data_IF_990575299708
#
_entry.id   IF_990575299708
#
_cell.length_a   1.000
_cell.length_b   1.000
_cell.length_c   1.000
_cell.angle_alpha   90.00
_cell.angle_beta   90.00
_cell.angle_gamma   90.00
#
_symmetry.space_group_name_H-M   'P 1'
#
loop_
_entity.id
_entity.type
_entity.pdbx_description
1 polymer ?
#
# COMPACT_ATOMS: atom_id res chain seq x y z
N UNK A 1 -6.01 -5.88 1.35
CA UNK A 1 -6.39 -4.56 1.70
C UNK A 1 -6.17 -3.96 2.89
N UNK A 2 -7.54 -4.11 3.63
CA UNK A 2 -8.01 -4.12 4.78
C UNK A 2 -7.38 -4.18 6.17
N UNK A 3 -6.84 -5.37 6.28
CA UNK A 3 -6.22 -5.97 6.98
C UNK A 3 -4.74 -5.00 7.28
N UNK A 4 -4.49 -4.84 6.29
CA UNK A 4 -2.80 -3.63 6.19
C UNK A 4 -3.08 -2.25 6.10
N UNK A 5 -4.21 -1.89 5.30
CA UNK A 5 -4.64 -0.25 6.06
C UNK A 5 -5.09 -0.22 7.28
N UNK A 6 -5.49 -0.67 8.28
CA UNK A 6 -5.79 -1.00 9.67
C UNK A 6 -4.64 -1.33 10.69
N UNK A 7 -3.38 -2.09 10.36
CA UNK A 7 -2.60 -2.29 10.79
C UNK A 7 -1.62 -0.93 10.30
N UNK A 8 -1.42 -0.29 9.39
CA UNK A 8 -0.66 1.01 8.91
C UNK A 8 -1.56 1.99 9.97
N UNK A 9 -2.51 2.40 10.04
CA UNK A 9 -3.53 3.07 10.26
C UNK A 9 -3.53 3.06 12.10
N UNK A 10 -3.49 1.84 12.29
CA UNK A 10 -2.75 1.58 14.03
C UNK A 10 -1.62 2.68 14.33
N UNK A 11 -0.78 2.35 13.88
CA UNK A 11 0.29 2.91 13.54
C UNK A 11 0.60 4.07 13.88
N UNK A 12 -0.14 4.82 12.88
CA UNK A 12 -0.16 6.56 12.87
C UNK A 12 -1.33 6.73 13.79
N UNK A 13 -1.83 6.42 14.62
CA UNK A 13 -2.81 6.30 15.54
C UNK A 13 -2.13 6.29 17.20
N UNK A 14 -0.52 5.66 16.94
CA UNK A 14 0.62 5.58 17.82
C UNK A 14 1.67 6.38 18.05
N UNK A 15 1.31 7.59 16.63
CA UNK A 15 2.37 8.72 16.62
C UNK A 15 3.57 8.12 15.69
N UNK A 16 3.61 6.70 15.30
CA UNK A 16 4.44 6.13 14.28
C UNK A 16 4.29 5.88 12.32
N UNK A 17 5.71 6.09 12.14
CA UNK A 17 5.22 4.88 10.37
C UNK A 17 6.23 4.22 10.41
N UNK A 18 5.65 2.68 9.65
CA UNK A 18 7.27 1.54 9.61
C UNK A 18 8.29 2.18 8.91
N UNK A 19 8.49 3.24 7.81
CA UNK A 19 9.59 3.44 7.04
C UNK A 19 9.94 2.56 5.97
N UNK A 20 9.87 1.47 6.08
CA UNK A 20 10.09 0.23 5.42
C UNK A 20 8.80 -0.38 4.74
N UNK A 21 8.07 0.01 4.59
CA UNK A 21 6.54 -0.88 4.18
C UNK A 21 6.87 -1.08 2.71
N UNK A 22 7.15 -2.47 2.57
CA UNK A 22 7.16 -3.59 1.41
C UNK A 22 6.64 -5.17 1.81
N UNK A 23 6.55 -5.61 0.41
CA UNK A 23 6.21 -7.02 0.56
C UNK A 23 6.29 -7.98 1.11
N UNK A 24 7.92 -7.80 1.54
CA UNK A 24 8.67 -8.76 2.89
C UNK A 24 8.33 -8.16 3.67
N UNK A 25 8.33 -7.19 4.19
CA UNK A 25 7.96 -6.63 5.97
C UNK A 25 6.20 -7.15 5.89
N UNK A 26 5.51 -7.91 4.95
CA UNK A 26 4.11 -8.24 5.18
C UNK A 26 4.11 -9.75 5.38
N UNK A 27 3.79 -10.45 6.55
CA UNK A 27 3.43 -11.75 6.45
C UNK A 27 2.06 -12.17 7.02
N UNK A 28 1.72 -13.28 7.12
CA UNK A 28 0.75 -13.91 7.12
C UNK A 28 0.62 -15.03 7.80
N UNK A 29 0.38 -15.40 8.73
CA UNK A 29 0.23 -16.23 9.42
C UNK A 29 -0.72 -17.70 8.91
N UNK A 30 -1.00 -18.68 9.67
CA UNK A 30 -1.43 -19.86 8.99
C UNK A 30 -3.29 -19.51 8.85
N UNK A 31 -3.69 -19.14 9.86
CA UNK A 31 -5.47 -18.44 9.47
C UNK A 31 -5.42 -17.14 8.55
N UNK A 32 -4.20 -16.35 7.37
CA UNK A 32 -4.67 -15.34 6.76
C UNK A 32 -4.82 -14.44 7.26
N UNK A 33 -4.37 -14.50 8.64
CA UNK A 33 -3.65 -13.01 9.28
C UNK A 33 -2.33 -12.54 9.03
N UNK A 34 -2.73 -10.69 8.44
CA UNK A 34 -1.91 -10.23 8.38
C UNK A 34 -0.77 -10.00 9.42
N UNK A 35 0.20 -9.79 9.17
CA UNK A 35 1.42 -9.37 9.86
C UNK A 35 2.09 -8.33 9.74
N UNK A 36 2.46 -7.34 10.43
CA UNK A 36 3.52 -6.01 9.82
C UNK A 36 5.08 -6.82 10.62
N UNK A 37 6.28 -6.50 9.81
CA UNK A 37 7.16 -6.98 10.60
C UNK A 37 8.30 -5.93 10.40
N UNK A 38 9.38 -5.93 11.07
CA UNK A 38 10.72 -5.65 10.67
C UNK A 38 10.59 -3.94 10.93
N UNK A 39 10.24 -3.44 12.05
CA UNK A 39 10.45 -2.27 12.24
C UNK A 39 11.60 -1.30 12.78
N UNK A 40 12.78 -1.72 12.61
CA UNK A 40 13.93 -1.47 12.61
C UNK A 40 14.23 -0.26 11.88
N UNK A 41 13.23 0.53 10.56
CA UNK A 41 13.04 1.61 9.86
C UNK A 41 12.28 2.58 10.28
N UNK A 42 11.13 2.25 11.45
CA UNK A 42 10.28 3.00 11.96
C UNK A 42 10.69 4.17 12.31
N UNK A 43 9.70 5.23 11.96
CA UNK A 43 10.48 6.84 12.61
C UNK A 43 8.81 7.51 12.95
N UNK A 44 8.93 8.59 13.89
CA UNK A 44 7.93 9.45 14.45
C UNK A 44 7.27 9.93 13.15
N UNK A 45 5.87 10.21 13.48
CA UNK A 45 5.43 10.75 12.37
C UNK A 45 5.92 12.04 12.47
N UNK A 46 6.15 13.18 11.29
CA UNK A 46 6.90 13.98 10.97
C UNK A 46 7.94 14.17 11.03
N UNK A 47 9.07 12.67 11.22
CA UNK A 47 10.64 13.07 11.08
C UNK A 47 10.95 12.80 9.54
N UNK A 48 12.27 13.07 9.16
CA UNK A 48 13.09 12.99 7.66
C UNK A 48 12.62 11.09 8.00
N UNK A 49 12.63 10.32 6.54
CA UNK A 49 12.72 9.54 5.97
C UNK A 49 14.43 9.23 5.45
N UNK A 50 15.15 8.45 6.22
CA UNK A 50 16.42 8.68 5.89
C UNK A 50 16.55 7.49 5.11
N UNK A 51 15.93 6.40 5.26
CA UNK A 51 16.34 4.89 4.79
C UNK A 51 15.07 4.36 3.48
N UNK A 52 15.36 3.84 2.99
CA UNK A 52 14.24 3.61 1.50
C UNK A 52 14.71 3.02 0.55
N UNK A 53 14.27 1.51 0.32
CA UNK A 53 14.67 0.89 -1.21
C UNK A 53 14.06 1.17 -2.34
N UNK A 54 14.12 1.68 -3.15
CA UNK A 54 13.36 1.38 -4.45
C UNK A 54 13.11 -0.08 -4.63
N UNK A 55 11.38 -0.38 -5.32
CA UNK A 55 10.70 0.76 -5.48
C UNK A 55 9.47 1.61 -4.93
N UNK A 56 9.95 1.26 -3.36
CA UNK A 56 8.95 1.12 -2.55
C UNK A 56 8.50 2.89 -1.71
N UNK A 57 9.84 3.24 -1.80
CA UNK A 57 9.60 4.68 -1.24
C UNK A 57 9.65 5.99 -2.74
N UNK A 58 8.85 6.67 -2.65
CA UNK A 58 8.57 8.12 -3.54
C UNK A 58 10.17 8.97 -3.41
N UNK A 59 11.11 9.12 -3.96
CA UNK A 59 11.99 9.94 -4.24
C UNK A 59 11.34 11.64 -3.83
N UNK A 60 11.64 12.41 -2.76
CA UNK A 60 11.22 13.88 -2.27
C UNK A 60 12.16 14.62 -3.17
N UNK A 61 12.00 14.92 -4.86
CA UNK A 61 12.88 15.39 -5.84
C UNK A 61 12.15 16.57 -5.16
N UNK A 62 12.80 17.72 -5.28
CA UNK A 62 12.55 18.92 -5.67
C UNK A 62 11.46 19.46 -6.70
N UNK A 63 10.65 19.95 -6.85
CA UNK A 63 10.10 20.38 -8.06
C UNK A 63 10.39 20.28 -9.20
N UNK A 64 9.66 19.22 -10.36
CA UNK A 64 9.65 19.38 -11.90
C UNK A 64 11.12 19.90 -12.51
N UNK A 65 10.91 18.99 -13.18
CA UNK A 65 11.83 19.35 -14.88
C UNK A 65 13.59 19.02 -14.21
N UNK A 66 13.58 17.66 -14.94
CA UNK A 66 14.52 17.08 -15.56
C UNK A 66 14.28 16.37 -15.88
N UNK A 67 13.60 16.21 -17.19
CA UNK A 67 13.31 14.67 -18.17
C UNK A 67 14.61 13.73 -18.58
N UNK A 68 14.78 12.87 -17.55
CA UNK A 68 16.18 12.08 -17.55
C UNK A 68 15.84 10.68 -16.86
N UNK A 69 15.00 9.50 -17.53
CA UNK A 69 15.08 8.49 -17.48
C UNK A 69 14.58 7.84 -16.16
N UNK A 70 13.24 7.33 -15.55
CA UNK A 70 12.76 6.86 -14.42
C UNK A 70 11.85 7.10 -13.82
N UNK A 71 11.43 8.27 -13.53
CA UNK A 71 10.21 8.80 -13.30
C UNK A 71 8.63 8.05 -13.36
N UNK A 72 8.52 7.22 -12.10
CA UNK A 72 7.37 6.31 -12.28
C UNK A 72 6.21 7.00 -12.90
N UNK A 73 5.30 6.42 -13.77
CA UNK A 73 4.57 6.73 -13.79
C UNK A 73 3.02 6.12 -13.45
N UNK A 74 2.17 6.73 -12.86
CA UNK A 74 1.11 5.98 -12.64
C UNK A 74 0.96 4.58 -13.58
N UNK A 75 0.03 4.00 -14.33
CA UNK A 75 -0.61 3.32 -14.76
C UNK A 75 -1.50 3.49 -15.60
N UNK A 76 -1.98 3.72 -16.82
CA UNK A 76 -3.30 3.76 -16.98
C UNK A 76 -4.20 2.72 -15.92
N UNK A 77 -5.33 3.07 -15.50
CA UNK A 77 -6.56 1.92 -15.30
C UNK A 77 -7.76 2.33 -15.28
N UNK A 78 -8.60 1.39 -15.38
CA UNK A 78 -10.21 1.50 -15.18
C UNK A 78 -10.15 2.19 -13.62
N UNK A 79 -10.64 3.11 -13.64
CA UNK A 79 -11.49 3.88 -12.48
C UNK A 79 -13.14 3.72 -11.88
N UNK A 80 -13.59 3.11 -13.01
CA UNK A 80 -15.05 2.25 -12.43
C UNK A 80 -14.78 1.09 -11.57
N UNK A 81 -13.44 0.55 -11.42
CA UNK A 81 -13.09 -0.57 -10.39
C UNK A 81 -12.56 0.78 -8.99
N UNK A 82 -13.62 0.40 -8.21
CA UNK A 82 -13.11 1.45 -6.81
C UNK A 82 -11.83 0.95 -6.36
N UNK A 83 -11.12 -0.59 -6.64
CA UNK A 83 -9.81 -0.52 -5.95
C UNK A 83 -8.55 0.33 -7.06
N UNK A 84 -9.21 0.18 -8.12
CA UNK A 84 -8.09 1.36 -9.16
C UNK A 84 -8.15 2.60 -8.76
N UNK A 85 -9.44 2.92 -7.88
CA UNK A 85 -9.38 4.43 -7.64
C UNK A 85 -8.32 4.62 -6.46
N UNK A 86 -9.09 3.91 -5.45
CA UNK A 86 -8.16 3.80 -4.47
C UNK A 86 -6.03 3.89 -4.60
N UNK A 87 -6.23 3.07 -5.87
CA UNK A 87 -4.37 2.53 -6.35
C UNK A 87 -4.20 4.45 -6.84
N UNK A 88 -4.72 4.63 -7.71
CA UNK A 88 -4.88 6.50 -8.21
C UNK A 88 -4.86 7.19 -6.94
N UNK A 89 -5.40 7.48 -5.98
CA UNK A 89 -5.62 8.59 -4.86
C UNK A 89 -4.84 8.03 -4.00
N UNK A 90 -4.49 6.93 -3.67
CA UNK A 90 -3.24 6.58 -2.68
C UNK A 90 -1.45 7.01 -3.25
N UNK A 91 -1.72 7.11 -4.80
CA UNK A 91 -0.61 7.69 -5.97
C UNK A 91 -0.31 9.08 -6.00
N UNK A 92 -1.53 10.06 -5.83
CA UNK A 92 -1.65 11.07 -5.82
C UNK A 92 -1.89 11.95 -4.73
N UNK A 93 -1.64 10.97 -3.47
CA UNK A 93 -1.78 11.78 -1.96
C UNK A 93 -2.87 12.00 -1.42
N UNK A 94 -4.19 11.76 -2.13
CA UNK A 94 -5.41 12.34 -2.08
C UNK A 94 -5.91 12.17 -0.30
N UNK A 95 -5.11 11.17 0.34
CA UNK A 95 -5.91 10.76 1.83
C UNK A 95 -4.90 11.47 2.92
N UNK A 96 -5.94 12.39 3.24
CA UNK A 96 -5.31 13.38 4.57
C UNK A 96 -4.17 12.24 5.80
N UNK A 97 -5.05 11.05 6.11
CA UNK A 97 -4.28 10.07 6.73
C UNK A 97 -4.21 8.35 6.40
N UNK A 98 -3.68 7.65 7.07
CA UNK A 98 -4.04 6.36 6.52
C UNK A 98 -5.49 5.98 7.56
N UNK A 99 -5.84 6.59 8.56
CA UNK A 99 -6.81 6.08 8.84
C UNK A 99 -8.30 6.72 8.02
N UNK A 100 -8.00 7.48 7.01
CA UNK A 100 -9.08 7.94 5.46
C UNK A 100 -8.58 7.18 4.41
N UNK A 101 -7.54 6.47 4.67
CA UNK A 101 -7.40 5.14 3.54
C UNK A 101 -8.35 3.86 3.80
N UNK A 102 -7.83 3.68 5.14
CA UNK A 102 -8.36 2.45 5.65
C UNK A 102 -10.32 2.76 5.55
N UNK A 103 -10.55 3.40 5.86
CA UNK A 103 -12.09 3.88 5.91
C UNK A 103 -12.88 3.96 4.67
N UNK A 104 -11.78 4.70 3.55
CA UNK A 104 -12.16 3.99 2.82
C UNK A 104 -12.08 2.70 1.94
N UNK A 105 -11.43 1.93 2.39
CA UNK A 105 -10.86 0.49 2.05
C UNK A 105 -12.16 -0.40 2.91
N UNK A 106 -12.52 -0.05 3.57
CA UNK A 106 -13.80 -0.68 4.70
C UNK A 106 -15.03 -0.55 3.25
N UNK A 107 -15.55 0.25 3.07
CA UNK A 107 -16.28 0.82 2.24
C UNK A 107 -16.05 0.08 0.74
N UNK A 108 -14.76 -0.95 0.27
CA UNK A 108 -15.38 -1.77 -0.64
C UNK A 108 -15.72 -3.37 -0.36
N UNK A 109 -16.04 -3.68 1.07
CA UNK A 109 -16.84 -4.90 1.34
C UNK A 109 -18.34 -5.30 0.95
N UNK A 110 -18.53 -4.32 -0.07
CA UNK A 110 -19.52 -5.08 -1.08
C UNK A 110 -19.54 -4.76 -2.49
N UNK A 111 -18.74 -5.85 -2.71
CA UNK A 111 -19.33 -6.50 -3.93
C UNK A 111 -19.04 -7.92 -4.15
N UNK A 112 -20.27 -8.14 -5.19
CA UNK A 112 -20.31 -9.57 -5.50
C UNK A 112 -19.59 -10.73 -6.08
N UNK A 113 -18.36 -10.19 -6.23
CA UNK A 113 -17.22 -10.28 -6.95
C UNK A 113 -15.87 -11.27 -6.56
N UNK A 114 -15.95 -10.91 -4.68
CA UNK A 114 -14.72 -10.88 -4.03
C UNK A 114 -14.02 -12.04 -4.72
N UNK A 115 -15.50 -13.38 -4.02
CA UNK A 115 -14.58 -14.46 -4.28
C UNK A 115 -14.06 -15.20 -5.53
N UNK A 116 -14.67 -14.29 -6.62
CA UNK A 116 -13.86 -15.22 -8.49
C UNK A 116 -13.02 -14.24 -8.63
N UNK A 117 -12.81 -12.99 -7.98
CA UNK A 117 -11.02 -12.53 -8.38
C UNK A 117 -10.35 -13.40 -7.14
N UNK A 118 -11.08 -13.62 -5.99
CA UNK A 118 -9.66 -14.51 -5.00
C UNK A 118 -9.45 -15.39 -5.72
N UNK A 119 -10.07 -16.63 -6.05
CA UNK A 119 -9.86 -17.64 -6.81
C UNK A 119 -8.64 -17.27 -8.10
N UNK A 120 -9.14 -16.42 -8.87
CA UNK A 120 -8.46 -15.96 -9.83
C UNK A 120 -6.52 -15.57 -9.27
N UNK A 121 -6.61 -14.83 -8.25
CA UNK A 121 -5.15 -14.44 -7.89
C UNK A 121 -4.84 -15.86 -7.48
N UNK A 122 -5.40 -16.55 -6.47
CA UNK A 122 -5.10 -17.69 -6.37
C UNK A 122 -4.56 -18.72 -7.28
N UNK A 123 -5.03 -18.93 -8.45
CA UNK A 123 -4.56 -19.66 -9.63
C UNK A 123 -3.24 -19.16 -10.70
N UNK A 124 -3.35 -17.39 -10.20
CA UNK A 124 -2.02 -17.24 -10.68
C UNK A 124 -0.74 -17.21 -9.45
N UNK A 125 -1.18 -17.12 -8.75
CA UNK A 125 0.27 -17.32 -7.36
C UNK A 125 0.71 -18.91 -7.57
N UNK A 126 -0.37 -19.78 -7.74
CA UNK A 126 0.05 -21.34 -7.96
C UNK A 126 0.92 -21.72 -9.31
N UNK A 127 0.78 -20.73 -10.31
CA UNK A 127 0.97 -20.78 -11.81
C UNK A 127 2.72 -19.82 -11.45
N UNK A 128 2.65 -19.12 -10.79
CA UNK A 128 4.33 -18.58 -10.48
C UNK A 128 5.12 -19.13 -9.30
N UNK A 129 4.50 -19.52 -8.42
CA UNK A 129 5.28 -20.13 -6.76
C UNK A 129 4.86 -21.18 -6.83
N UNK A 130 4.51 -22.32 -7.97
CA UNK A 130 4.09 -23.75 -7.96
C UNK A 130 5.76 -24.50 -7.43
#
# INVERSE_FOLDING_TARGET
>A
MQQLSEAVACLEALGYVHGDLNPRNIMFTEDDHLRLVDFDHSIKLGEDLEVGDYPYVRPISLAEDTAQSGARTCPDMDLEDPVNRIIRDCWTGRFDSVAALAACIRQLEYSRDFEQKKSLCEQHYKLICG
#
